data_IF_236726733410
#
_entry.id   IF_236726733410
#
_cell.length_a   1.000
_cell.length_b   1.000
_cell.length_c   1.000
_cell.angle_alpha   90.00
_cell.angle_beta   90.00
_cell.angle_gamma   90.00
#
_symmetry.space_group_name_H-M   'P 1'
#
loop_
_entity.id
_entity.type
_entity.pdbx_description
1 polymer ?
#
# COMPACT_ATOMS: atom_id res chain seq x y z
N UNK A 1 -29.38 13.97 21.81
CA UNK A 1 -28.43 14.96 21.95
C UNK A 1 -26.66 14.73 21.87
N UNK A 2 -26.79 13.64 22.80
CA UNK A 2 -25.31 13.02 23.21
C UNK A 2 -24.27 12.34 22.72
N UNK A 3 -24.93 11.81 21.78
CA UNK A 3 -24.01 10.84 20.83
C UNK A 3 -22.83 11.44 19.91
N UNK A 4 -23.54 12.20 19.80
CA UNK A 4 -22.88 13.52 18.07
C UNK A 4 -21.33 14.26 18.97
N UNK A 5 -21.67 14.91 20.26
CA UNK A 5 -20.65 15.21 20.97
C UNK A 5 -19.44 14.83 21.54
N UNK A 6 -20.10 13.31 22.12
CA UNK A 6 -18.74 12.78 22.51
C UNK A 6 -17.76 11.75 21.20
N UNK A 7 -18.59 11.75 19.89
CA UNK A 7 -17.65 11.06 18.93
C UNK A 7 -17.33 12.41 18.21
N UNK A 8 -17.52 13.66 18.57
CA UNK A 8 -16.92 15.47 17.94
C UNK A 8 -15.55 15.41 18.79
N UNK A 9 -15.29 14.97 20.15
CA UNK A 9 -14.73 15.42 21.14
C UNK A 9 -13.83 14.42 21.30
N UNK A 10 -14.23 13.04 20.79
CA UNK A 10 -13.00 11.73 20.48
C UNK A 10 -12.41 12.16 19.31
N UNK A 11 -12.47 12.67 18.46
CA UNK A 11 -11.94 13.27 16.84
C UNK A 11 -11.29 14.11 17.25
N UNK A 12 -11.67 15.22 17.92
CA UNK A 12 -10.69 16.42 17.92
C UNK A 12 -9.50 15.62 18.94
N UNK A 13 -10.17 15.03 20.02
CA UNK A 13 -8.86 14.33 20.72
C UNK A 13 -7.43 13.96 20.07
N UNK A 14 -7.88 12.65 19.02
CA UNK A 14 -6.94 12.37 17.97
C UNK A 14 -6.68 12.96 17.03
N UNK A 15 -6.68 14.12 16.90
CA UNK A 15 -6.25 15.30 15.71
C UNK A 15 -5.62 15.76 16.66
N UNK A 16 -5.79 16.45 17.81
CA UNK A 16 -4.63 16.96 18.48
C UNK A 16 -3.51 16.06 19.20
N UNK A 17 -3.76 14.90 19.22
CA UNK A 17 -2.74 13.96 19.77
C UNK A 17 -1.84 13.36 18.26
N UNK A 18 -2.30 13.47 17.35
CA UNK A 18 -1.24 13.41 15.56
C UNK A 18 -0.78 14.78 15.17
N UNK A 19 -1.08 16.02 15.44
CA UNK A 19 -0.26 17.12 15.85
C UNK A 19 0.65 17.11 16.98
N UNK A 20 0.75 16.14 17.89
CA UNK A 20 2.10 16.19 18.45
C UNK A 20 2.92 15.63 17.85
N UNK A 21 2.44 14.52 17.57
CA UNK A 21 3.85 13.40 16.89
C UNK A 21 4.48 14.18 15.64
N UNK A 22 5.81 14.86 15.82
CA UNK A 22 6.51 15.58 14.63
C UNK A 22 6.82 14.23 13.57
N UNK A 23 7.25 13.23 13.98
CA UNK A 23 7.29 12.27 12.86
C UNK A 23 6.31 12.08 11.67
N UNK A 24 5.07 11.73 12.59
CA UNK A 24 3.70 11.79 11.58
C UNK A 24 3.66 13.09 11.06
N UNK A 25 3.61 14.25 11.13
CA UNK A 25 3.82 15.75 10.46
C UNK A 25 4.42 15.60 9.35
N UNK A 26 5.94 15.19 9.65
CA UNK A 26 7.18 15.05 8.56
C UNK A 26 6.68 14.02 7.39
N UNK A 27 6.47 12.89 7.77
CA UNK A 27 6.49 11.68 6.92
C UNK A 27 4.48 12.29 6.02
N UNK A 28 3.67 13.14 6.73
CA UNK A 28 2.60 13.27 5.92
C UNK A 28 3.09 14.24 5.21
N UNK A 29 3.33 15.77 5.82
CA UNK A 29 4.17 16.38 4.47
C UNK A 29 4.74 15.78 3.23
N UNK A 30 5.64 14.60 3.19
CA UNK A 30 6.39 14.32 2.59
C UNK A 30 5.31 13.51 1.45
N UNK A 31 4.51 12.56 1.81
CA UNK A 31 3.46 11.92 1.36
C UNK A 31 2.55 12.90 0.57
N UNK A 32 2.02 13.85 1.12
CA UNK A 32 1.21 15.37 0.10
C UNK A 32 2.32 15.27 -0.99
N UNK A 33 3.28 15.46 -0.92
CA UNK A 33 4.30 16.11 -1.54
C UNK A 33 4.94 14.89 -3.18
N UNK A 34 4.80 13.78 -2.47
CA UNK A 34 4.59 12.91 -3.48
C UNK A 34 3.29 12.62 -3.81
N UNK A 35 2.52 12.45 -3.50
CA UNK A 35 0.97 12.78 -4.38
C UNK A 35 1.05 13.73 -5.63
N UNK A 36 1.03 15.33 -5.28
CA UNK A 36 1.24 15.97 -5.74
C UNK A 36 2.15 15.91 -6.84
N UNK A 37 3.70 15.47 -6.93
CA UNK A 37 3.92 14.56 -7.58
C UNK A 37 3.66 14.00 -8.85
N UNK A 38 3.08 13.10 -8.26
CA UNK A 38 2.09 12.12 -8.52
C UNK A 38 0.85 12.49 -9.96
N UNK A 39 0.17 13.52 -9.28
CA UNK A 39 -0.97 13.61 -10.10
C UNK A 39 -0.45 15.14 -10.82
N UNK A 40 1.04 15.74 -10.58
CA UNK A 40 1.49 17.09 -11.51
C UNK A 40 2.39 16.73 -12.34
N UNK A 41 2.90 14.90 -12.64
CA UNK A 41 3.48 14.75 -13.49
C UNK A 41 3.56 14.97 -14.79
N UNK A 42 2.19 15.34 -15.68
CA UNK A 42 2.24 15.24 -17.25
C UNK A 42 2.83 16.68 -16.98
N UNK A 43 2.55 17.36 -15.66
CA UNK A 43 2.74 19.27 -16.28
C UNK A 43 4.29 19.49 -15.70
N UNK A 44 4.94 18.94 -15.03
CA UNK A 44 6.31 19.21 -14.49
C UNK A 44 7.05 18.38 -15.16
N UNK A 45 7.00 17.24 -15.61
CA UNK A 45 8.19 16.57 -16.69
C UNK A 45 8.67 17.64 -17.79
N UNK A 46 10.09 17.95 -17.28
CA UNK A 46 10.73 18.72 -18.75
C UNK A 46 10.24 17.97 -20.17
N UNK A 47 10.57 16.42 -20.08
CA UNK A 47 10.39 15.77 -21.44
C UNK A 47 9.28 14.92 -21.28
N UNK A 48 9.01 14.28 -22.65
CA UNK A 48 8.20 13.05 -22.38
C UNK A 48 8.99 11.60 -21.82
N UNK A 49 8.14 10.86 -20.77
CA UNK A 49 9.15 10.06 -20.29
C UNK A 49 9.39 8.55 -21.02
N UNK A 50 8.90 8.70 -22.25
CA UNK A 50 9.33 7.36 -23.23
C UNK A 50 9.45 7.99 -24.96
N UNK A 51 10.09 9.46 -24.66
CA UNK A 51 10.77 10.01 -25.76
C UNK A 51 12.34 9.52 -25.66
N UNK A 52 12.80 8.76 -26.65
CA UNK A 52 14.09 8.10 -27.12
C UNK A 52 14.64 8.82 -27.65
N UNK A 53 16.13 9.49 -27.56
CA UNK A 53 17.54 10.02 -28.19
C UNK A 53 18.36 9.30 -28.57
N UNK A 54 18.89 8.76 -28.73
CA UNK A 54 19.88 7.80 -28.74
C UNK A 54 21.23 8.67 -28.84
N UNK A 55 20.60 10.14 -29.19
CA UNK A 55 22.36 10.55 -29.41
C UNK A 55 22.49 11.73 -27.50
N UNK A 56 21.88 11.51 -26.69
CA UNK A 56 22.21 11.64 -25.68
C UNK A 56 22.39 10.19 -24.58
N UNK A 57 22.40 9.12 -24.89
CA UNK A 57 22.30 7.99 -24.47
C UNK A 57 23.39 8.15 -23.08
N UNK A 58 22.95 8.02 -22.25
CA UNK A 58 23.61 7.52 -20.85
C UNK A 58 24.42 8.96 -20.13
N UNK A 59 23.78 10.22 -21.14
CA UNK A 59 24.36 11.34 -20.41
C UNK A 59 24.24 11.85 -18.69
N UNK A 60 25.13 12.06 -18.30
CA UNK A 60 25.38 12.55 -16.87
C UNK A 60 24.38 13.88 -16.86
N UNK A 61 23.85 13.77 -15.38
CA UNK A 61 23.18 14.93 -15.07
C UNK A 61 23.54 16.29 -15.39
N UNK A 62 23.19 17.15 -16.36
CA UNK A 62 23.08 18.55 -16.86
C UNK A 62 21.77 19.23 -16.70
N UNK A 63 22.20 20.77 -17.14
CA UNK A 63 20.91 21.80 -17.14
C UNK A 63 19.93 20.97 -18.24
N UNK A 64 19.81 20.80 -19.53
CA UNK A 64 19.01 20.31 -19.96
C UNK A 64 18.07 18.40 -19.65
N UNK A 65 19.03 17.77 -18.90
CA UNK A 65 18.80 16.40 -18.18
C UNK A 65 18.79 16.74 -17.02
N UNK A 66 18.28 17.51 -15.98
CA UNK A 66 18.70 17.27 -14.69
C UNK A 66 18.95 16.08 -13.47
N UNK A 67 18.88 14.89 -14.09
CA UNK A 67 18.89 13.76 -13.37
C UNK A 67 19.38 12.93 -14.70
N UNK A 68 20.07 13.76 -15.54
CA UNK A 68 20.67 12.57 -16.77
C UNK A 68 19.69 11.92 -17.67
N UNK A 69 20.36 10.81 -18.14
CA UNK A 69 19.62 9.77 -19.31
C UNK A 69 20.02 8.35 -19.13
N UNK A 70 18.88 7.74 -19.57
CA UNK A 70 19.11 6.45 -19.34
C UNK A 70 19.84 5.76 -21.10
N UNK A 71 19.70 4.48 -20.99
CA UNK A 71 20.08 3.68 -22.06
C UNK A 71 19.15 3.90 -23.42
N UNK A 72 18.77 4.45 -23.71
CA UNK A 72 17.72 4.66 -24.15
C UNK A 72 17.69 6.59 -24.75
N UNK A 73 18.43 6.92 -24.12
CA UNK A 73 18.48 8.57 -24.50
C UNK A 73 17.12 9.11 -23.53
N UNK A 74 16.40 8.73 -22.76
CA UNK A 74 15.19 9.06 -22.35
C UNK A 74 15.84 10.26 -20.83
N UNK A 75 14.74 11.07 -20.47
CA UNK A 75 15.01 11.99 -19.00
C UNK A 75 14.73 10.63 -18.38
N UNK A 76 16.02 10.98 -17.75
CA UNK A 76 15.41 10.48 -15.88
C UNK A 76 14.50 10.77 -15.16
N UNK A 77 14.79 12.58 -15.23
CA UNK A 77 13.68 12.82 -14.08
C UNK A 77 12.39 13.12 -14.58
N UNK A 78 11.61 12.80 -15.82
CA UNK A 78 10.66 12.67 -15.97
C UNK A 78 9.90 11.36 -16.06
N UNK A 79 11.23 10.16 -16.19
CA UNK A 79 10.60 8.57 -15.80
C UNK A 79 10.46 8.83 -14.16
N UNK A 80 11.50 9.51 -13.39
CA UNK A 80 11.05 9.20 -11.70
C UNK A 80 9.65 9.84 -11.58
N UNK A 81 9.54 11.13 -12.46
CA UNK A 81 8.27 11.66 -11.88
C UNK A 81 7.00 10.85 -11.87
N UNK A 82 6.51 10.76 -13.33
CA UNK A 82 5.98 9.54 -13.99
C UNK A 82 6.03 7.71 -13.14
N UNK A 83 6.80 7.62 -13.11
CA UNK A 83 7.31 6.37 -11.91
C UNK A 83 6.43 6.24 -10.61
N UNK A 84 6.85 7.30 -10.08
CA UNK A 84 6.07 8.19 -8.83
C UNK A 84 4.37 7.81 -8.88
N UNK A 85 3.77 7.90 -9.77
CA UNK A 85 2.43 7.70 -10.03
C UNK A 85 1.95 6.27 -10.64
N UNK A 86 3.05 5.74 -11.17
CA UNK A 86 2.61 4.37 -11.54
C UNK A 86 2.94 3.18 -10.16
N UNK A 87 3.84 3.46 -9.01
CA UNK A 87 4.58 3.31 -8.35
C UNK A 87 3.25 2.72 -6.71
N UNK A 88 3.13 4.00 -7.06
CA UNK A 88 2.18 4.44 -5.92
C UNK A 88 0.86 3.98 -6.19
N UNK A 89 0.04 4.22 -7.64
CA UNK A 89 -0.89 3.24 -7.47
C UNK A 89 -1.16 2.09 -7.42
N UNK A 90 -0.22 1.35 -7.92
CA UNK A 90 -0.36 -0.21 -7.73
C UNK A 90 0.18 -0.37 -6.38
N UNK A 91 0.80 0.30 -5.67
CA UNK A 91 1.27 0.13 -3.87
C UNK A 91 -0.28 0.52 -3.53
N UNK A 92 -0.90 1.58 -3.42
CA UNK A 92 -2.27 1.81 -2.95
C UNK A 92 -3.60 0.91 -3.34
N UNK A 93 -3.54 1.12 -4.64
CA UNK A 93 -5.17 -0.29 -5.16
C UNK A 93 -4.72 -1.63 -4.68
N UNK A 94 -3.44 -1.84 -4.75
CA UNK A 94 -2.95 -3.37 -4.24
C UNK A 94 -3.93 -3.48 -2.92
N UNK A 95 -3.71 -2.92 -1.88
CA UNK A 95 -3.82 -2.83 -0.43
C UNK A 95 -5.04 -2.59 -0.34
N UNK A 96 -5.28 -1.53 -1.03
CA UNK A 96 -7.01 -1.11 -0.59
C UNK A 96 -7.52 -2.73 -1.48
N UNK A 97 -7.65 -3.43 -2.45
CA UNK A 97 -8.37 -4.82 -3.14
C UNK A 97 -8.19 -5.64 -2.15
N UNK A 98 -6.73 -6.14 -1.45
CA UNK A 98 -6.64 -6.81 -0.50
C UNK A 98 -6.84 -6.66 1.40
N UNK A 99 -7.31 -5.28 1.37
CA UNK A 99 -8.00 -4.95 2.77
C UNK A 99 -9.37 -5.68 2.29
N UNK A 100 -10.33 -5.09 1.10
CA UNK A 100 -11.59 -4.89 1.21
C UNK A 100 -11.75 -6.33 0.94
N UNK A 101 -10.82 -7.37 0.01
CA UNK A 101 -11.27 -8.89 0.09
C UNK A 101 -10.81 -9.27 1.47
N UNK A 102 -9.91 -9.49 2.08
CA UNK A 102 -9.28 -10.25 2.99
C UNK A 102 -9.78 -9.64 4.36
N UNK A 103 -10.34 -8.42 4.58
CA UNK A 103 -11.26 -8.24 5.64
C UNK A 103 -12.53 -8.91 5.70
N UNK A 104 -13.23 -8.49 4.71
CA UNK A 104 -14.18 -9.24 4.10
C UNK A 104 -14.38 -10.57 4.94
N UNK A 105 -13.16 -11.77 4.12
CA UNK A 105 -13.19 -13.34 4.18
C UNK A 105 -12.61 -13.47 5.90
N UNK A 106 -11.61 -12.50 6.47
CA UNK A 106 -11.68 -12.49 7.99
C UNK A 106 -13.18 -12.46 8.78
N UNK A 107 -13.70 -11.56 8.57
CA UNK A 107 -14.86 -11.62 9.21
C UNK A 107 -15.38 -12.06 9.05
N UNK A 108 -16.19 -12.65 7.88
CA UNK A 108 -16.93 -13.60 7.91
C UNK A 108 -16.10 -15.13 8.83
N UNK A 109 -15.37 -15.44 8.19
CA UNK A 109 -14.55 -16.72 9.27
C UNK A 109 -14.81 -16.43 10.76
N UNK A 110 -14.07 -15.11 11.66
CA UNK A 110 -14.93 -14.45 12.76
C UNK A 110 -16.24 -15.32 13.38
N UNK A 111 -17.00 -14.73 11.98
CA UNK A 111 -19.03 -14.51 12.42
C UNK A 111 -19.19 -16.61 12.35
N UNK A 112 -19.11 -16.75 11.16
CA UNK A 112 -19.58 -18.18 10.65
C UNK A 112 -18.93 -18.86 12.18
N UNK A 113 -18.04 -19.00 12.50
CA UNK A 113 -16.99 -19.89 13.33
C UNK A 113 -16.94 -21.21 12.76
N UNK A 114 -17.08 -21.91 13.83
CA UNK A 114 -16.82 -23.76 13.39
C UNK A 114 -16.04 -24.16 12.10
N UNK A 115 -17.09 -25.18 11.49
CA UNK A 115 -16.47 -25.20 9.83
C UNK A 115 -15.89 -24.34 8.90
N UNK A 116 -16.74 -23.52 8.57
CA UNK A 116 -16.66 -22.47 7.76
C UNK A 116 -15.61 -21.47 8.24
N UNK A 117 -15.38 -21.09 9.65
CA UNK A 117 -14.40 -20.55 9.73
C UNK A 117 -12.78 -20.82 9.83
N UNK A 118 -12.95 -22.06 10.45
CA UNK A 118 -11.57 -23.28 10.07
C UNK A 118 -11.42 -23.40 8.99
N UNK A 119 -12.40 -23.48 8.11
CA UNK A 119 -11.64 -23.56 6.20
C UNK A 119 -11.37 -22.21 5.74
N UNK A 120 -12.19 -21.38 5.95
CA UNK A 120 -11.31 -20.13 5.39
C UNK A 120 -9.89 -19.91 6.08
N UNK A 121 -9.72 -19.53 7.65
CA UNK A 121 -8.60 -19.54 8.17
C UNK A 121 -7.58 -20.35 7.67
N UNK A 122 -7.95 -22.33 7.51
CA UNK A 122 -6.61 -22.65 6.89
C UNK A 122 -6.43 -22.74 5.62
N UNK A 123 -6.77 -21.73 4.39
CA UNK A 123 -6.38 -21.56 3.21
C UNK A 123 -5.88 -20.52 3.63
N UNK A 124 -5.84 -19.48 4.54
CA UNK A 124 -5.63 -18.12 4.68
C UNK A 124 -3.73 -18.94 5.18
N UNK A 125 -3.80 -19.44 6.20
CA UNK A 125 -2.52 -20.03 6.72
C UNK A 125 -1.90 -20.76 5.61
N UNK A 126 -2.46 -21.53 4.38
CA UNK A 126 -1.89 -22.22 3.73
C UNK A 126 -0.93 -20.82 2.65
N UNK A 127 -1.74 -19.86 2.51
CA UNK A 127 -1.19 -18.21 1.47
C UNK A 127 -0.31 -17.87 2.52
N UNK A 128 -0.16 -17.91 3.12
CA UNK A 128 0.50 -17.02 4.55
C UNK A 128 1.66 -17.67 4.71
N UNK A 129 1.98 -19.38 4.58
CA UNK A 129 3.20 -19.93 4.20
C UNK A 129 4.17 -19.26 3.61
N UNK A 130 3.88 -19.12 2.69
CA UNK A 130 4.77 -18.51 1.43
C UNK A 130 5.41 -17.47 1.79
N UNK A 131 6.81 -17.22 1.55
CA UNK A 131 7.01 -15.55 1.40
C UNK A 131 6.24 -15.08 0.00
N UNK A 132 6.30 -13.51 0.41
CA UNK A 132 5.23 -12.80 -0.22
C UNK A 132 5.81 -12.61 -1.69
N UNK A 133 7.33 -12.47 -1.81
CA UNK A 133 7.73 -12.42 -3.20
C UNK A 133 7.59 -13.20 -3.86
N UNK A 134 7.71 -14.70 -3.26
CA UNK A 134 6.81 -16.08 -4.13
C UNK A 134 5.87 -16.00 -4.23
N UNK A 135 4.67 -15.74 -3.41
CA UNK A 135 3.33 -15.73 -3.95
C UNK A 135 2.95 -14.91 -4.46
N UNK A 136 3.65 -13.65 -5.29
CA UNK A 136 3.44 -12.51 -6.07
C UNK A 136 4.08 -12.99 -7.66
N UNK A 137 5.16 -13.98 -7.24
CA UNK A 137 6.09 -14.55 -8.54
C UNK A 137 5.32 -15.63 -9.33
N UNK A 138 4.48 -16.76 -8.48
CA UNK A 138 3.45 -17.30 -9.05
C UNK A 138 2.29 -17.24 -9.29
N UNK A 139 1.32 -15.84 -8.48
CA UNK A 139 0.30 -15.39 -9.29
C UNK A 139 0.84 -14.36 -10.60
N UNK A 140 1.58 -13.67 -10.39
CA UNK A 140 1.66 -12.98 -11.55
C UNK A 140 2.06 -14.23 -13.03
N UNK A 141 2.92 -15.19 -12.86
CA UNK A 141 3.16 -16.38 -13.83
C UNK A 141 1.89 -17.22 -14.31
N UNK A 142 0.79 -16.33 -13.50
CA UNK A 142 -0.43 -17.05 -13.84
C UNK A 142 -1.25 -16.03 -14.95
N UNK A 143 -1.71 -14.38 -14.00
CA UNK A 143 -1.88 -13.83 -14.65
C UNK A 143 -1.22 -13.21 -15.90
N UNK A 144 0.42 -13.16 -15.94
CA UNK A 144 1.10 -12.12 -16.66
C UNK A 144 1.04 -11.25 -16.67
N UNK A 145 2.19 -10.44 -17.04
CA UNK A 145 2.53 -8.79 -16.44
C UNK A 145 1.53 -7.81 -17.04
N UNK A 146 1.43 -6.60 -16.30
CA UNK A 146 0.45 -5.50 -16.78
C UNK A 146 0.31 -4.72 -15.14
N UNK A 147 0.11 -3.59 -15.08
CA UNK A 147 -0.36 -2.93 -14.35
C UNK A 147 -1.75 -3.35 -13.37
N UNK A 148 -2.75 -3.46 -13.92
CA UNK A 148 -4.03 -4.50 -13.76
C UNK A 148 -3.54 -5.66 -13.00
N UNK A 149 -2.79 -6.70 -13.87
CA UNK A 149 -2.86 -7.49 -13.21
C UNK A 149 -1.76 -7.78 -12.09
N UNK A 150 -0.83 -6.73 -11.89
CA UNK A 150 -0.26 -6.81 -10.60
C UNK A 150 -0.93 -6.52 -9.59
N UNK A 151 -1.75 -5.17 -9.98
CA UNK A 151 -2.51 -4.74 -9.06
C UNK A 151 -3.43 -5.93 -8.21
N UNK A 152 -3.97 -6.95 -9.08
CA UNK A 152 -4.81 -8.07 -8.42
C UNK A 152 -3.83 -8.97 -8.15
N UNK A 153 -2.62 -9.06 -8.59
CA UNK A 153 -1.44 -9.97 -7.77
C UNK A 153 -1.37 -9.51 -6.75
N UNK A 154 -0.75 -8.69 -6.11
CA UNK A 154 -0.57 -7.42 -5.02
C UNK A 154 -1.86 -7.92 -4.15
N UNK A 155 -3.02 -7.27 -4.36
CA UNK A 155 -4.18 -7.06 -3.64
C UNK A 155 -4.50 -8.67 -3.20
N UNK A 156 -4.26 -10.13 -4.46
CA UNK A 156 -4.11 -11.22 -3.66
C UNK A 156 -3.27 -12.09 -2.32
N UNK A 157 -1.97 -11.40 -2.91
CA UNK A 157 -1.01 -11.79 -2.01
C UNK A 157 -1.23 -11.17 -0.47
N UNK A 158 -2.25 -10.18 -0.43
CA UNK A 158 -1.92 -9.35 0.65
C UNK A 158 -3.31 -9.52 1.49
N UNK A 159 -4.45 -10.27 0.49
CA UNK A 159 -5.51 -10.66 1.26
C UNK A 159 -5.34 -10.98 2.51
N UNK A 160 -4.40 -12.29 2.79
CA UNK A 160 -4.64 -13.39 4.16
C UNK A 160 -3.98 -12.80 5.13
N UNK A 161 -3.48 -11.31 4.97
CA UNK A 161 -2.53 -10.73 6.10
C UNK A 161 -4.24 -10.02 6.46
N UNK A 162 -4.86 -9.26 5.81
CA UNK A 162 -6.18 -8.57 6.71
C UNK A 162 -7.26 -9.34 6.81
N UNK A 163 -7.04 -10.74 6.41
CA UNK A 163 -8.05 -11.77 6.94
C UNK A 163 -7.85 -12.09 7.90
N UNK A 164 -6.85 -12.44 8.09
CA UNK A 164 -5.79 -12.89 9.79
C UNK A 164 -6.21 -12.11 10.81
N UNK A 165 -5.84 -10.87 10.37
CA UNK A 165 -5.96 -9.38 11.41
C UNK A 165 -7.57 -9.42 11.90
N UNK A 166 -8.31 -9.17 10.78
CA UNK A 166 -9.70 -9.16 10.73
C UNK A 166 -10.33 -10.26 11.82
N UNK A 167 -10.10 -11.57 11.34
CA UNK A 167 -10.50 -13.06 12.46
C UNK A 167 -10.39 -12.47 13.87
N UNK A 168 -9.06 -12.21 14.68
CA UNK A 168 -9.23 -12.22 15.98
C UNK A 168 -10.57 -11.20 16.56
N UNK A 169 -10.29 -10.13 16.35
CA UNK A 169 -11.36 -8.59 16.49
C UNK A 169 -12.73 -9.04 16.23
N UNK A 170 -13.39 -10.16 15.33
CA UNK A 170 -14.43 -10.70 14.97
C UNK A 170 -14.95 -11.69 15.95
N UNK A 171 -14.12 -12.66 16.32
CA UNK A 171 -14.37 -13.69 17.59
C UNK A 171 -14.71 -12.67 18.80
N UNK A 172 -13.79 -11.64 18.88
CA UNK A 172 -14.12 -10.74 20.42
C UNK A 172 -16.07 -10.31 20.22
N UNK A 173 -15.43 -9.39 18.62
CA UNK A 173 -16.96 -8.20 19.09
C UNK A 173 -18.28 -9.24 18.64
N UNK A 174 -18.33 -10.06 18.12
CA UNK A 174 -19.56 -11.33 18.10
C UNK A 174 -19.86 -11.74 19.36
N UNK A 175 -18.75 -12.08 20.35
CA UNK A 175 -19.42 -11.88 21.91
C UNK A 175 -20.31 -11.23 22.80
N UNK A 176 -20.07 -9.87 21.74
CA UNK A 176 -20.78 -8.96 22.58
C UNK A 176 -21.95 -8.97 22.67
N UNK A 177 -22.51 -8.41 24.18
CA UNK A 177 -24.10 -8.13 24.47
C UNK A 177 -24.99 -7.69 23.17
N UNK A 178 -24.34 -6.71 22.97
CA UNK A 178 -25.16 -5.93 21.76
C UNK A 178 -25.33 -6.77 20.50
N UNK A 179 -24.57 -7.52 19.98
CA UNK A 179 -24.32 -8.78 19.00
C UNK A 179 -25.58 -9.51 19.29
N UNK A 180 -25.44 -9.68 20.50
CA UNK A 180 -26.63 -11.41 21.02
C UNK A 180 -28.24 -10.74 20.78
N UNK A 181 -28.49 -9.09 21.44
CA UNK A 181 -29.92 -8.39 21.82
C UNK A 181 -29.89 -8.53 19.98
N UNK A 182 -29.36 -8.01 18.98
CA UNK A 182 -29.01 -8.08 18.13
C UNK A 182 -29.74 -9.11 16.71
N UNK A 183 -29.51 -10.22 17.21
CA UNK A 183 -29.56 -11.19 17.11
C UNK A 183 -31.13 -12.13 17.44
N UNK A 184 -31.31 -11.94 18.58
CA UNK A 184 -32.81 -12.13 19.62
C UNK A 184 -33.90 -11.70 18.67
N UNK A 185 -33.31 -10.02 17.86
CA UNK A 185 -34.70 -9.41 17.56
C UNK A 185 -34.61 -9.76 15.89
N UNK A 186 -34.02 -10.57 15.63
CA UNK A 186 -34.02 -10.70 14.10
C UNK A 186 -33.11 -10.45 13.09
N UNK A 187 -32.43 -9.49 13.58
CA UNK A 187 -31.40 -8.64 12.41
C UNK A 187 -30.81 -10.06 11.65
N UNK A 188 -30.25 -9.35 10.54
CA UNK A 188 -30.16 -10.09 9.79
C UNK A 188 -28.29 -10.21 9.51
N UNK A 189 -28.13 -11.67 9.23
CA UNK A 189 -26.46 -11.35 9.35
C UNK A 189 -25.75 -10.41 8.56
N UNK A 190 -25.75 -10.02 7.58
CA UNK A 190 -25.26 -9.05 6.85
C UNK A 190 -25.00 -7.80 7.51
N UNK A 191 -26.19 -7.40 8.16
CA UNK A 191 -26.76 -6.29 8.73
C UNK A 191 -26.09 -6.12 10.47
N UNK A 192 -25.59 -7.37 10.59
CA UNK A 192 -25.04 -7.79 11.74
C UNK A 192 -23.02 -7.43 11.67
N UNK A 193 -22.53 -7.94 10.61
CA UNK A 193 -21.62 -7.91 9.59
C UNK A 193 -20.74 -6.76 9.57
N UNK A 194 -22.23 -5.71 8.49
CA UNK A 194 -21.62 -4.35 8.28
C UNK A 194 -22.18 -3.59 8.92
N UNK A 195 -22.77 -3.28 10.04
CA UNK A 195 -23.26 -2.19 10.75
C UNK A 195 -22.82 -2.58 12.10
N UNK A 196 -22.38 -3.57 12.95
CA UNK A 196 -22.22 -3.97 13.91
C UNK A 196 -20.53 -4.40 14.31
N UNK A 197 -19.85 -5.32 13.33
CA UNK A 197 -19.16 -6.20 13.55
C UNK A 197 -18.07 -4.75 12.70
N UNK A 198 -17.93 -4.67 11.58
CA UNK A 198 -17.21 -4.03 10.67
C UNK A 198 -16.33 -2.71 11.29
N UNK A 199 -17.35 -1.83 11.71
CA UNK A 199 -17.02 -0.67 12.26
C UNK A 199 -15.81 -0.87 13.66
N UNK A 200 -16.37 -1.54 14.19
CA UNK A 200 -15.81 -2.05 15.87
C UNK A 200 -14.35 -2.49 14.73
N UNK A 201 -14.17 -3.61 14.18
CA UNK A 201 -13.00 -3.90 13.61
C UNK A 201 -11.99 -2.82 13.03
N UNK A 202 -12.55 -1.80 11.77
CA UNK A 202 -11.93 -1.23 10.95
C UNK A 202 -10.73 -0.66 11.46
N UNK A 203 -10.74 0.13 12.49
CA UNK A 203 -10.04 0.93 12.97
C UNK A 203 -8.16 0.52 13.13
N UNK A 204 -8.09 -0.77 13.59
CA UNK A 204 -6.75 -1.22 13.35
C UNK A 204 -6.52 -1.71 12.43
N UNK A 205 -7.70 -2.40 11.30
CA UNK A 205 -7.17 -2.73 9.97
C UNK A 205 -6.51 -1.47 9.06
N UNK A 206 -7.25 -0.69 9.07
CA UNK A 206 -6.82 0.25 8.72
C UNK A 206 -5.58 1.08 8.92
N UNK A 207 -5.44 1.24 10.34
CA UNK A 207 -3.76 1.31 10.52
C UNK A 207 -2.84 0.47 10.27
N UNK A 208 -3.09 -0.54 10.16
CA UNK A 208 -2.22 -1.84 9.60
C UNK A 208 -2.26 -1.42 7.92
N UNK A 209 -3.63 -1.49 7.68
CA UNK A 209 -3.07 -1.26 5.62
C UNK A 209 -2.38 0.11 5.68
N UNK A 210 -1.94 1.11 6.21
CA UNK A 210 -1.12 2.33 5.99
C UNK A 210 0.31 1.45 5.71
N UNK A 211 0.41 1.03 7.15
CA UNK A 211 2.06 0.40 7.14
C UNK A 211 2.01 -0.63 5.67
N UNK A 212 1.44 -1.30 5.48
CA UNK A 212 1.32 -2.48 4.37
C UNK A 212 1.39 -1.41 3.02
N UNK A 213 0.93 -0.50 2.59
CA UNK A 213 1.30 0.04 1.61
C UNK A 213 3.12 0.04 0.90
N UNK A 214 3.54 1.09 2.48
CA UNK A 214 4.95 0.78 2.15
C UNK A 214 5.80 -0.34 1.72
N UNK A 215 5.10 -1.64 2.48
CA UNK A 215 5.66 -3.22 2.09
C UNK A 215 4.93 -3.28 0.60
N UNK A 216 3.85 -2.44 -0.16
CA UNK A 216 3.78 -3.21 -1.08
C UNK A 216 4.22 -2.45 -2.73
N UNK A 217 4.92 -1.14 -1.97
CA UNK A 217 5.58 -0.09 -2.94
C UNK A 217 7.26 -1.10 -3.19
N UNK A 218 7.79 -1.60 -1.86
CA UNK A 218 8.85 -2.57 -2.15
C UNK A 218 8.51 -3.51 -2.40
N UNK A 219 7.66 -4.22 -2.34
CA UNK A 219 7.03 -5.75 -3.26
C UNK A 219 7.25 -5.50 -4.53
N UNK A 220 6.27 -4.70 -5.31
CA UNK A 220 6.11 -3.83 -6.81
C UNK A 220 7.20 -3.91 -7.36
N UNK A 221 8.20 -2.93 -6.14
CA UNK A 221 9.92 -2.76 -6.88
C UNK A 221 10.35 -3.63 -6.94
N UNK A 222 10.71 -4.92 -6.17
CA UNK A 222 10.98 -5.96 -6.41
C UNK A 222 10.58 -6.84 -7.47
N UNK A 223 8.96 -6.96 -7.81
CA UNK A 223 8.64 -7.63 -8.90
C UNK A 223 9.15 -7.15 -10.39
N UNK A 224 8.92 -5.87 -10.45
CA UNK A 224 9.45 -5.15 -11.56
C UNK A 224 10.73 -5.42 -11.45
N UNK A 225 11.51 -5.05 -10.77
CA UNK A 225 12.92 -5.32 -10.34
C UNK A 225 13.60 -6.77 -11.24
N UNK A 226 12.33 -7.76 -10.91
CA UNK A 226 12.97 -9.00 -11.34
C UNK A 226 12.46 -9.37 -13.00
N UNK A 227 11.21 -8.25 -13.55
CA UNK A 227 10.86 -8.10 -14.89
C UNK A 227 9.88 -8.93 -15.12
N UNK A 228 8.87 -8.42 -13.61
CA UNK A 228 7.33 -9.15 -13.41
C UNK A 228 6.73 -8.44 -13.19
N UNK A 229 6.97 -6.90 -13.10
CA UNK A 229 6.35 -5.68 -12.85
C UNK A 229 5.38 -5.26 -13.97
N UNK A 230 5.08 -3.95 -14.21
CA UNK A 230 4.37 -3.24 -15.50
C UNK A 230 5.13 -3.09 -16.52
N UNK A 231 4.66 -3.56 -17.93
CA UNK A 231 5.89 -3.55 -19.26
C UNK A 231 6.08 -2.85 -19.59
N UNK A 232 7.71 -2.72 -19.89
CA UNK A 232 8.01 -1.36 -20.68
C UNK A 232 6.86 -1.09 -21.76
N UNK A 233 7.19 0.29 -22.32
CA UNK A 233 8.57 1.09 -21.76
C UNK A 233 7.35 1.99 -20.35
N UNK A 234 6.35 1.62 -19.64
CA UNK A 234 6.02 2.65 -19.07
C UNK A 234 7.17 2.56 -17.70
N UNK A 235 7.11 3.93 -17.07
CA UNK A 235 8.39 3.69 -16.07
C UNK A 235 7.79 3.51 -14.90
N UNK A 236 8.63 2.63 -13.89
CA UNK A 236 8.14 2.28 -12.51
C UNK A 236 9.58 2.15 -12.02
N UNK A 237 9.79 2.66 -10.80
CA UNK A 237 11.11 2.92 -10.08
C UNK A 237 11.70 1.67 -9.82
N UNK A 238 11.02 0.06 -9.94
CA UNK A 238 11.36 -0.84 -9.89
C UNK A 238 12.37 -1.65 -11.34
N UNK A 239 11.63 -0.68 -12.33
CA UNK A 239 12.02 -1.11 -13.82
C UNK A 239 13.44 -0.39 -14.13
N UNK A 240 13.26 1.38 -13.46
CA UNK A 240 14.38 1.95 -13.62
C UNK A 240 16.00 1.60 -13.33
N UNK A 241 15.27 0.76 -11.54
CA UNK A 241 16.68 0.14 -11.30
C UNK A 241 17.36 -0.93 -11.58
N UNK A 242 16.09 -1.69 -11.94
CA UNK A 242 16.73 -2.68 -12.99
C UNK A 242 17.93 -2.55 -14.55
N UNK A 243 17.30 -1.82 -15.10
CA UNK A 243 18.08 -0.87 -16.49
C UNK A 243 19.01 -0.37 -15.86
N UNK A 244 19.63 0.35 -14.69
CA UNK A 244 20.43 0.80 -13.86
C UNK A 244 21.29 0.07 -13.38
N UNK A 245 21.29 -0.95 -12.84
CA UNK A 245 22.10 -2.37 -12.11
C UNK A 245 23.40 -2.52 -12.84
N UNK A 246 23.40 -3.01 -14.25
CA UNK A 246 24.56 -2.84 -14.61
C UNK A 246 25.01 -1.99 -14.99
N UNK A 247 24.77 -0.77 -14.91
CA UNK A 247 25.44 0.30 -15.03
C UNK A 247 26.00 1.79 -14.00
N UNK A 248 26.22 0.52 -12.81
CA UNK A 248 25.98 1.59 -11.31
C UNK A 248 27.58 2.21 -11.89
N UNK A 249 28.63 1.84 -12.22
CA UNK A 249 30.09 2.41 -11.92
C UNK A 249 29.97 3.79 -13.21
N UNK A 250 29.20 3.51 -14.21
CA UNK A 250 29.10 4.52 -15.41
C UNK A 250 28.40 5.27 -15.48
N UNK A 251 27.07 4.93 -14.74
CA UNK A 251 25.66 5.79 -14.86
C UNK A 251 24.87 5.65 -13.53
N UNK A 252 25.37 6.05 -12.50
CA UNK A 252 24.60 5.62 -11.34
C UNK A 252 23.45 6.17 -10.92
N UNK A 253 23.32 7.41 -11.55
CA UNK A 253 22.08 7.76 -11.46
C UNK A 253 21.15 7.19 -11.47
N UNK A 254 20.68 6.15 -12.70
CA UNK A 254 19.54 5.55 -13.33
C UNK A 254 19.23 4.63 -11.75
N UNK A 255 19.99 4.18 -10.74
CA UNK A 255 19.53 3.44 -9.76
C UNK A 255 19.31 4.28 -8.51
N UNK A 256 19.68 5.39 -8.62
CA UNK A 256 20.09 5.85 -7.17
C UNK A 256 18.62 6.98 -7.23
N UNK A 257 18.17 7.74 -8.22
CA UNK A 257 17.37 8.61 -8.14
C UNK A 257 15.95 7.70 -8.02
N UNK A 258 15.20 6.86 -8.83
CA UNK A 258 14.49 5.86 -8.32
C UNK A 258 14.64 4.99 -6.88
N UNK A 259 15.36 4.86 -6.78
CA UNK A 259 16.01 4.25 -5.09
C UNK A 259 15.65 5.22 -4.02
N UNK A 260 15.97 6.46 -4.04
CA UNK A 260 15.95 7.23 -3.33
C UNK A 260 14.37 8.10 -3.21
N UNK A 261 13.67 7.78 -4.25
CA UNK A 261 12.22 7.99 -4.67
C UNK A 261 11.38 6.75 -3.71
N UNK A 262 11.81 5.38 -3.90
CA UNK A 262 11.28 4.32 -2.95
C UNK A 262 11.84 4.93 -1.57
N UNK A 263 12.56 4.87 -1.05
CA UNK A 263 13.19 5.29 0.21
C UNK A 263 12.23 6.22 0.95
N UNK A 264 12.36 7.11 0.51
CA UNK A 264 11.63 9.08 0.90
C UNK A 264 10.20 8.27 1.00
N UNK A 265 9.38 7.57 -0.04
CA UNK A 265 8.05 7.35 -0.24
C UNK A 265 7.77 6.24 1.22
N UNK A 266 8.47 5.23 1.71
CA UNK A 266 8.54 4.21 2.59
C UNK A 266 8.94 4.52 3.74
N UNK A 267 9.41 5.24 3.60
CA UNK A 267 10.13 6.11 5.39
C UNK A 267 8.92 6.96 5.60
N UNK A 268 8.15 7.82 4.67
CA UNK A 268 6.84 8.68 4.86
C UNK A 268 5.75 8.00 5.29
N UNK A 269 5.89 6.77 4.84
CA UNK A 269 4.10 6.19 4.64
C UNK A 269 4.54 5.50 5.79
N UNK A 270 6.09 4.67 6.47
CA UNK A 270 5.95 4.15 7.72
C UNK A 270 6.06 5.45 9.30
N UNK A 271 6.17 6.60 8.83
CA UNK A 271 6.19 7.29 9.88
C UNK A 271 4.74 8.00 10.53
N UNK A 272 3.60 8.49 8.80
CA UNK A 272 2.82 8.18 9.05
C UNK A 272 1.99 6.64 10.03
N UNK A 273 1.88 5.65 9.46
CA UNK A 273 1.45 4.65 10.08
C UNK A 273 1.90 4.55 11.77
N UNK A 274 3.39 4.88 12.15
CA UNK A 274 3.56 4.59 13.20
C UNK A 274 2.53 5.48 14.22
N UNK A 275 2.76 6.96 13.67
CA UNK A 275 1.71 7.82 14.11
C UNK A 275 0.30 7.81 14.28
N UNK A 276 -0.21 6.84 13.65
CA UNK A 276 -1.62 6.38 13.42
C UNK A 276 -1.78 5.57 14.56
N UNK A 277 -0.49 4.58 14.34
CA UNK A 277 -0.88 3.50 16.04
C UNK A 277 -0.86 4.18 17.21
N UNK A 278 0.06 4.81 17.13
CA UNK A 278 0.47 5.47 18.57
C UNK A 278 -0.77 6.41 19.04
N UNK A 279 -1.71 6.99 18.09
CA UNK A 279 -3.08 6.94 18.28
C UNK A 279 -4.33 6.24 18.72
N UNK A 280 -3.94 5.33 18.53
CA UNK A 280 -4.77 4.17 18.22
C UNK A 280 -4.69 3.00 19.57
N UNK A 281 -3.67 3.26 20.37
CA UNK A 281 -3.38 2.54 20.91
C UNK A 281 -3.99 2.25 22.43
N UNK A 282 -4.63 1.83 22.82
CA UNK A 282 -4.94 2.38 24.22
C UNK A 282 -4.48 2.41 25.33
N UNK A 283 -3.47 1.60 25.62
CA UNK A 283 -2.36 1.64 26.58
C UNK A 283 -1.19 3.15 26.92
N UNK A 284 -1.24 4.02 25.86
CA UNK A 284 -0.96 5.03 25.31
C UNK A 284 -1.75 6.51 25.78
N UNK A 285 -3.28 5.46 26.53
CA UNK A 285 -3.98 6.55 26.98
C UNK A 285 -4.17 7.20 28.51
N UNK A 286 -2.63 6.67 29.32
CA UNK A 286 -2.48 6.99 30.41
C UNK A 286 -2.24 8.59 30.63
#
# INVERSE_FOLDING_TARGET
>A
MSNTRILEEGKGKLWRTFKKNKTALVGTAIIIIVIAVAILAPWISPHDPLEQNMVHRLKPPDRTYPLGTDEYGRDVLSRVLWGTRVSLSVGILSILFGLVVGTAMGAVAGYKGAIVGSIIMRMVDVLLSFPVLISGILVVAILGPGMDKLILTMGIVFAPRFARLAYGPTLVVKEREYVDSARIIGVSNLRILTHYLFPNIFGGILVAGTLWVGTAILTEASLSFLGLGVSPPTPTWGNMIKSGIDRLTTAPWLSIFPGLSILTTVLAINMIGDGLRDITDPKLRI
#
